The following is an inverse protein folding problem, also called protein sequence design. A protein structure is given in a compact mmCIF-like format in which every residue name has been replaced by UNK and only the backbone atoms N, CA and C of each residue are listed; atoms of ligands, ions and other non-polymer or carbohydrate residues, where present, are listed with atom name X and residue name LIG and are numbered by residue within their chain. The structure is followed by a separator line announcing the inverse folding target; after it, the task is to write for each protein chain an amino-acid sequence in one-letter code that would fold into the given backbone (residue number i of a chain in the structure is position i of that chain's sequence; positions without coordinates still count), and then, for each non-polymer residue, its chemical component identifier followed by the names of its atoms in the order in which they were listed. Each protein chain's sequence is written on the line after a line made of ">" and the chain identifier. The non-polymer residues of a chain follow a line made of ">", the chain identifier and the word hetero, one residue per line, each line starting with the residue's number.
data_IF_703829181532
#
_entry.id   IF_703829181532
#
_cell.length_a   1.000
_cell.length_b   1.000
_cell.length_c   1.000
_cell.angle_alpha   90.00
_cell.angle_beta   90.00
_cell.angle_gamma   90.00
#
_symmetry.space_group_name_H-M   'P 1'
#
loop_
_entity.id
_entity.type
_entity.pdbx_description
1 polymer ?
#
# COMPACT_ATOMS: atom_id res chain seq x y z
N UNK A 1 -27.16 -68.64 32.94
CA UNK A 1 -27.51 -67.57 33.17
C UNK A 1 -26.66 -66.49 34.35
N UNK A 2 -26.75 -65.12 33.73
CA UNK A 2 -26.33 -64.24 32.71
C UNK A 2 -25.29 -63.91 32.53
N UNK A 3 -24.80 -63.66 31.20
CA UNK A 3 -24.51 -62.77 30.45
C UNK A 3 -24.53 -61.23 30.83
N UNK A 4 -23.05 -60.89 30.95
CA UNK A 4 -22.88 -59.45 31.03
C UNK A 4 -22.17 -59.10 29.23
N UNK A 5 -22.74 -59.13 28.23
CA UNK A 5 -21.95 -58.70 27.35
C UNK A 5 -21.33 -56.63 27.47
N UNK A 6 -20.20 -56.70 27.76
CA UNK A 6 -19.37 -55.34 27.61
C UNK A 6 -19.08 -55.38 25.96
N UNK A 7 -19.61 -54.96 24.71
CA UNK A 7 -18.92 -54.78 23.34
C UNK A 7 -18.24 -53.53 23.93
N UNK A 8 -16.92 -53.58 24.08
CA UNK A 8 -15.72 -52.92 23.44
C UNK A 8 -15.82 -52.50 22.16
N UNK A 9 -16.50 -51.71 21.37
CA UNK A 9 -16.25 -51.33 19.93
C UNK A 9 -14.27 -50.97 19.59
N UNK A 10 -14.20 -52.07 18.74
CA UNK A 10 -12.69 -52.24 18.01
C UNK A 10 -12.90 -50.99 17.26
N UNK A 11 -12.67 -49.66 17.53
CA UNK A 11 -12.10 -48.49 16.68
C UNK A 11 -10.67 -48.47 16.47
N UNK A 12 -9.77 -49.30 15.87
CA UNK A 12 -8.53 -48.85 15.25
C UNK A 12 -8.66 -47.29 14.06
N UNK A 13 -8.84 -46.52 15.10
CA UNK A 13 -7.89 -45.30 14.86
C UNK A 13 -6.50 -44.94 15.05
N UNK A 14 -5.58 -45.32 13.83
CA UNK A 14 -4.64 -44.93 13.56
C UNK A 14 -3.93 -43.75 14.16
N UNK A 15 -3.22 -42.92 14.93
CA UNK A 15 -2.70 -42.04 15.19
C UNK A 15 -2.30 -41.33 13.79
N UNK A 16 -3.59 -40.74 13.54
CA UNK A 16 -3.51 -39.92 12.60
C UNK A 16 -2.30 -38.82 12.68
N UNK A 17 -0.87 -38.97 11.58
CA UNK A 17 -0.42 -37.96 11.75
C UNK A 17 -0.92 -37.37 10.86
N UNK A 18 -1.63 -36.12 11.87
CA UNK A 18 -2.06 -34.35 10.99
C UNK A 18 -0.19 -34.21 10.79
N UNK A 19 -0.16 -34.27 9.13
CA UNK A 19 0.76 -34.03 8.84
C UNK A 19 0.73 -32.05 9.06
N UNK A 20 1.56 -31.75 9.74
CA UNK A 20 1.58 -30.20 9.71
C UNK A 20 1.68 -30.02 8.35
N UNK A 21 0.54 -29.13 7.81
CA UNK A 21 0.63 -29.14 6.37
C UNK A 21 1.60 -27.77 6.55
N UNK A 22 3.07 -28.20 6.15
CA UNK A 22 3.99 -27.12 5.58
C UNK A 22 3.44 -25.49 5.17
N UNK A 23 3.06 -24.68 6.16
CA UNK A 23 2.81 -23.29 5.43
C UNK A 23 3.82 -23.04 4.17
N UNK A 24 4.11 -23.09 3.03
CA UNK A 24 5.33 -22.93 2.35
C UNK A 24 5.75 -22.09 2.91
N UNK A 25 7.11 -21.83 3.38
CA UNK A 25 7.73 -20.58 3.63
C UNK A 25 7.40 -19.50 2.67
N UNK A 26 6.81 -18.53 2.86
CA UNK A 26 7.09 -17.20 2.17
C UNK A 26 6.97 -17.40 0.55
N UNK A 27 6.05 -17.48 -0.27
CA UNK A 27 5.93 -18.01 -1.46
C UNK A 27 6.51 -16.57 -2.37
N UNK A 28 6.73 -15.18 -1.46
CA UNK A 28 7.25 -14.42 -2.15
C UNK A 28 8.70 -13.99 -1.69
N UNK A 29 9.60 -14.80 -1.06
CA UNK A 29 10.80 -14.78 -0.95
C UNK A 29 12.03 -14.33 -1.64
N UNK A 30 11.49 -14.80 -3.45
CA UNK A 30 12.20 -14.53 -4.27
C UNK A 30 11.07 -14.15 -5.28
N UNK A 31 10.18 -12.38 -4.84
CA UNK A 31 9.53 -11.97 -5.86
C UNK A 31 8.91 -13.02 -6.85
N UNK A 32 8.42 -14.35 -6.56
CA UNK A 32 8.22 -14.88 -7.62
C UNK A 32 6.11 -14.62 -7.64
N UNK A 33 5.70 -15.31 -8.81
CA UNK A 33 4.37 -15.49 -8.69
C UNK A 33 3.62 -13.84 -8.72
N UNK A 34 4.43 -12.88 -9.27
CA UNK A 34 3.76 -11.26 -9.10
C UNK A 34 3.05 -11.44 -10.40
N UNK A 35 1.72 -11.07 -10.49
CA UNK A 35 0.85 -10.84 -11.71
C UNK A 35 1.45 -9.17 -12.44
N UNK A 36 1.36 -9.49 -13.62
CA UNK A 36 1.90 -7.89 -14.58
C UNK A 36 0.78 -7.87 -14.63
N UNK A 37 0.37 -6.16 -15.05
CA UNK A 37 -0.73 -5.98 -16.39
C UNK A 37 0.03 -6.09 -17.61
N UNK A 38 -0.80 -6.60 -18.21
CA UNK A 38 -0.87 -7.06 -19.81
C UNK A 38 -0.80 -5.81 -20.86
N UNK A 39 0.02 -5.38 -22.39
CA UNK A 39 -0.48 -4.93 -22.62
C UNK A 39 0.06 -3.27 -21.94
N UNK A 40 0.98 -3.15 -21.16
CA UNK A 40 0.98 -1.67 -20.71
C UNK A 40 1.84 -0.90 -22.06
N UNK A 41 1.26 0.49 -22.40
CA UNK A 41 1.75 1.60 -22.85
C UNK A 41 2.71 2.13 -21.80
N UNK A 42 4.00 2.51 -21.59
CA UNK A 42 4.61 2.88 -21.17
C UNK A 42 4.30 4.56 -21.36
N UNK A 43 4.30 5.27 -22.24
CA UNK A 43 3.79 6.32 -22.76
C UNK A 43 3.15 6.52 -21.83
N UNK A 44 1.78 5.99 -21.76
CA UNK A 44 0.41 6.85 -21.07
C UNK A 44 0.58 7.11 -19.71
N UNK A 45 1.29 6.05 -18.88
CA UNK A 45 1.46 6.32 -17.40
C UNK A 45 2.71 7.05 -16.85
N UNK A 46 3.47 8.30 -17.83
CA UNK A 46 4.38 8.78 -17.72
C UNK A 46 3.75 10.15 -16.67
N UNK A 47 4.59 10.91 -16.56
CA UNK A 47 3.98 12.38 -15.74
C UNK A 47 3.86 12.11 -14.20
N UNK A 48 3.41 13.09 -13.90
CA UNK A 48 3.20 13.24 -12.24
C UNK A 48 2.14 12.20 -11.37
N UNK A 49 2.05 11.67 -10.43
CA UNK A 49 1.24 10.71 -9.73
C UNK A 49 1.61 10.91 -8.68
N UNK A 50 0.21 10.82 -7.36
CA UNK A 50 0.28 11.33 -6.21
C UNK A 50 -0.01 9.66 -5.46
N UNK A 51 1.09 9.44 -4.54
CA UNK A 51 1.09 8.28 -3.30
C UNK A 51 0.18 8.57 -2.32
N UNK A 52 -0.66 7.60 -2.98
CA UNK A 52 -2.31 7.51 -1.82
C UNK A 52 -2.14 6.33 -0.94
N UNK A 53 -1.32 5.53 -1.26
CA UNK A 53 -1.54 4.54 -0.09
C UNK A 53 -0.03 3.63 -0.15
N UNK A 54 0.96 3.27 0.45
CA UNK A 54 2.20 2.79 0.94
C UNK A 54 1.28 1.37 1.34
N UNK A 55 1.56 0.15 1.15
CA UNK A 55 1.12 -1.06 1.04
C UNK A 55 2.25 -2.43 1.56
N UNK A 56 2.64 -2.33 2.93
CA UNK A 56 3.53 -3.35 3.19
C UNK A 56 3.27 -4.40 3.00
N UNK A 57 3.54 -5.75 2.55
CA UNK A 57 3.35 -7.19 2.29
C UNK A 57 4.67 -7.75 3.47
N UNK A 58 3.75 -8.78 3.70
CA UNK A 58 4.33 -9.90 4.50
C UNK A 58 5.79 -10.57 3.99
N UNK A 59 6.51 -10.27 4.87
CA UNK A 59 8.17 -11.20 4.33
C UNK A 59 8.09 -12.22 5.45
N UNK A 60 7.92 -12.26 6.66
CA UNK A 60 7.55 -13.14 7.62
C UNK A 60 6.45 -13.04 8.37
N UNK A 61 6.73 -14.02 9.25
CA UNK A 61 5.35 -14.60 9.62
C UNK A 61 4.85 -13.61 11.40
N UNK A 62 6.04 -13.11 11.58
CA UNK A 62 5.86 -12.46 13.43
C UNK A 62 5.24 -11.05 13.03
N UNK A 63 4.44 -10.77 12.27
CA UNK A 63 4.01 -9.24 11.79
C UNK A 63 2.52 -9.35 11.27
N UNK A 64 1.66 -9.06 12.29
CA UNK A 64 0.01 -9.44 12.03
C UNK A 64 -0.56 -8.82 12.81
N UNK A 65 -0.30 -7.48 12.50
CA UNK A 65 -1.36 -6.21 13.13
C UNK A 65 -1.67 -5.21 11.65
N UNK A 66 -2.34 -5.52 10.85
CA UNK A 66 -2.65 -4.83 9.96
C UNK A 66 -2.96 -3.69 10.27
N UNK A 67 -1.90 -2.78 10.93
CA UNK A 67 -1.79 -1.45 11.58
C UNK A 67 -1.93 -0.65 10.57
N UNK A 68 -2.89 0.40 10.33
CA UNK A 68 -2.88 2.02 9.56
C UNK A 68 -2.77 2.79 10.38
N UNK A 69 -1.60 3.66 9.22
CA UNK A 69 -1.01 4.66 9.77
C UNK A 69 -1.28 5.99 8.77
N UNK A 70 -1.43 7.35 9.49
CA UNK A 70 -1.60 8.23 8.58
C UNK A 70 -0.52 9.07 8.54
N UNK A 71 -0.30 9.69 7.26
CA UNK A 71 0.88 10.50 7.42
C UNK A 71 0.43 11.75 6.73
N UNK A 72 0.51 12.97 7.03
CA UNK A 72 0.30 14.20 6.67
C UNK A 72 0.90 14.86 5.67
N UNK A 73 1.84 13.94 4.92
CA UNK A 73 2.22 14.45 3.81
C UNK A 73 1.55 13.90 2.62
N UNK A 74 1.99 14.48 1.36
CA UNK A 74 1.68 13.80 0.27
C UNK A 74 2.37 14.29 -0.85
N UNK A 75 3.06 12.84 -0.62
CA UNK A 75 4.32 12.02 -1.58
C UNK A 75 3.76 12.31 -3.31
N UNK A 76 4.82 12.66 -3.98
CA UNK A 76 4.53 13.06 -5.26
C UNK A 76 5.66 12.49 -6.26
N UNK A 77 5.20 11.23 -7.07
CA UNK A 77 6.21 10.75 -8.25
C UNK A 77 5.75 11.13 -9.87
N UNK A 78 7.19 11.75 -10.02
CA UNK A 78 7.26 11.89 -11.68
C UNK A 78 7.87 10.88 -12.69
N UNK A 79 7.14 10.31 -13.54
CA UNK A 79 7.57 9.35 -13.92
C UNK A 79 8.42 9.74 -15.61
N UNK A 80 9.07 9.27 -16.00
CA UNK A 80 9.82 9.56 -17.35
C UNK A 80 10.65 8.74 -18.11
N UNK A 81 10.35 8.57 -19.32
CA UNK A 81 11.59 8.20 -20.19
C UNK A 81 12.31 9.23 -20.34
N UNK A 82 14.25 8.04 -20.34
CA UNK A 82 15.36 8.36 -20.34
C UNK A 82 16.06 8.17 -21.36
N UNK A 83 15.93 9.13 -22.57
CA UNK A 83 16.66 8.72 -24.25
C UNK A 83 16.43 7.59 -24.50
N UNK A 84 16.13 6.53 -24.79
CA UNK A 84 15.43 5.04 -24.75
C UNK A 84 14.18 5.28 -24.30
N UNK A 85 13.55 3.91 -24.71
CA UNK A 85 11.87 3.36 -24.65
C UNK A 85 11.79 2.32 -23.50
N UNK A 86 13.57 1.74 -23.24
CA UNK A 86 13.43 0.85 -21.92
C UNK A 86 14.36 1.86 -20.85
N UNK A 87 14.76 2.78 -20.63
CA UNK A 87 15.36 3.43 -19.56
C UNK A 87 13.74 4.41 -18.98
N UNK A 88 13.99 3.95 -17.92
CA UNK A 88 12.50 4.83 -17.31
C UNK A 88 13.35 5.54 -16.04
N UNK A 89 12.89 7.00 -16.02
CA UNK A 89 13.13 7.75 -14.30
C UNK A 89 11.58 7.55 -13.61
N UNK A 90 12.23 7.28 -12.68
CA UNK A 90 11.15 7.93 -11.55
C UNK A 90 11.37 8.88 -10.01
N UNK A 91 11.26 9.89 -10.54
CA UNK A 91 11.43 10.88 -9.06
C UNK A 91 10.75 10.66 -8.41
N UNK A 92 10.93 10.49 -7.17
CA UNK A 92 10.08 10.53 -5.81
C UNK A 92 10.19 11.90 -5.26
N UNK A 93 9.16 12.55 -4.65
CA UNK A 93 9.49 14.11 -3.84
C UNK A 93 8.54 14.14 -2.45
N UNK A 94 9.19 14.16 -1.45
CA UNK A 94 8.67 14.02 -0.04
C UNK A 94 9.15 15.40 0.68
N UNK A 95 8.41 15.68 1.92
CA UNK A 95 8.57 17.08 2.27
C UNK A 95 10.14 16.66 2.97
N UNK A 96 10.44 15.55 3.18
CA UNK A 96 11.79 15.41 4.07
C UNK A 96 12.81 15.27 2.96
N UNK A 97 12.26 15.30 1.29
CA UNK A 97 13.35 15.06 0.51
C UNK A 97 13.30 14.54 -0.53
N UNK A 98 13.99 14.44 -1.79
CA UNK A 98 13.74 14.17 -3.09
C UNK A 98 14.61 12.84 -3.54
N UNK A 99 14.28 11.87 -3.90
CA UNK A 99 15.15 10.59 -5.00
C UNK A 99 14.92 10.89 -6.01
N UNK A 100 15.91 10.06 -7.13
CA UNK A 100 15.86 9.52 -8.61
C UNK A 100 16.17 8.50 -9.00
N UNK A 101 14.90 7.12 -9.17
CA UNK A 101 15.52 5.93 -9.35
C UNK A 101 15.39 5.57 -10.95
N UNK A 102 16.91 5.31 -11.45
CA UNK A 102 16.30 4.41 -12.94
C UNK A 102 16.21 3.05 -13.01
N UNK A 103 15.57 3.15 -13.48
CA UNK A 103 14.56 1.96 -14.06
C UNK A 103 14.75 1.62 -15.38
N UNK A 104 15.31 -0.13 -15.66
CA UNK A 104 14.97 -0.40 -17.21
C UNK A 104 14.38 -1.73 -17.24
N UNK A 105 13.15 -1.45 -18.30
CA UNK A 105 12.47 -2.51 -18.88
C UNK A 105 13.37 -3.34 -19.65
N UNK A 106 13.55 -4.83 -19.68
CA UNK A 106 14.49 -5.42 -20.23
C UNK A 106 13.69 -6.18 -20.77
N UNK A 107 12.63 -6.58 -21.15
CA UNK A 107 11.63 -6.83 -22.26
C UNK A 107 10.73 -6.45 -22.94
N UNK A 108 10.69 -5.98 -24.00
CA UNK A 108 9.56 -4.81 -24.28
C UNK A 108 8.52 -5.54 -24.31
N UNK A 109 7.94 -7.00 -24.51
CA UNK A 109 6.91 -7.84 -24.19
C UNK A 109 6.23 -7.66 -23.07
N UNK A 110 7.03 -7.71 -21.76
CA UNK A 110 6.37 -7.42 -20.50
C UNK A 110 6.82 -6.16 -20.03
N UNK A 111 6.27 -4.76 -20.79
CA UNK A 111 6.74 -3.36 -19.99
C UNK A 111 6.73 -3.31 -18.93
N UNK A 112 5.72 -3.51 -17.99
CA UNK A 112 5.15 -3.51 -16.89
C UNK A 112 6.35 -4.35 -15.76
N UNK A 113 7.40 -5.00 -16.17
CA UNK A 113 8.20 -5.36 -15.29
C UNK A 113 9.82 -4.34 -15.85
N UNK A 114 10.19 -3.94 -14.35
CA UNK A 114 11.33 -2.76 -14.57
C UNK A 114 12.33 -3.50 -13.29
N UNK A 115 13.66 -2.91 -13.84
CA UNK A 115 14.64 -3.25 -12.82
C UNK A 115 15.35 -2.05 -12.49
N UNK A 116 15.53 -2.12 -11.33
CA UNK A 116 16.79 -0.95 -11.03
C UNK A 116 18.19 -1.77 -10.12
N UNK A 117 19.06 -0.75 -10.62
CA UNK A 117 20.58 -1.63 -10.19
C UNK A 117 21.43 -0.37 -9.92
N UNK A 118 21.85 -0.07 -8.77
CA UNK A 118 22.78 0.96 -8.50
C UNK A 118 22.58 1.63 -7.28
N UNK A 119 23.58 2.67 -7.29
CA UNK A 119 23.25 3.32 -6.10
C UNK A 119 22.10 4.36 -6.94
N UNK A 120 21.28 5.58 -5.84
CA UNK A 120 20.29 6.20 -6.28
C UNK A 120 20.79 7.93 -6.24
N UNK A 121 19.93 8.96 -6.92
CA UNK A 121 20.65 9.93 -6.07
C UNK A 121 19.85 11.18 -6.16
N UNK A 122 19.81 11.61 -5.11
CA UNK A 122 18.55 12.45 -4.41
C UNK A 122 19.32 13.01 -3.14
N UNK A 123 18.46 13.92 -1.84
CA UNK A 123 18.61 14.10 -0.93
C UNK A 123 18.73 12.94 0.30
N UNK A 124 17.29 12.15 -0.18
CA UNK A 124 16.76 11.09 1.11
C UNK A 124 18.58 10.36 1.03
N UNK A 125 19.54 10.28 0.12
CA UNK A 125 20.03 9.44 0.31
C UNK A 125 21.01 9.47 1.52
N UNK A 126 21.32 10.63 1.80
CA UNK A 126 21.96 11.70 2.92
C UNK A 126 20.94 11.19 4.77
N UNK A 127 20.10 10.67 4.08
CA UNK A 127 19.72 10.66 5.60
C UNK A 127 20.05 9.30 6.45
N UNK A 128 20.25 9.01 6.92
CA UNK A 128 20.71 7.77 7.54
C UNK A 128 19.61 6.69 7.84
N UNK A 129 18.90 7.20 8.18
CA UNK A 129 17.42 5.93 8.28
C UNK A 129 17.00 5.67 6.86
N UNK A 130 17.07 6.23 6.15
CA UNK A 130 16.66 5.73 4.55
C UNK A 130 17.13 4.66 3.76
N UNK A 131 15.83 3.74 3.83
CA UNK A 131 16.83 2.47 3.50
C UNK A 131 16.49 2.48 1.66
N UNK A 132 17.69 2.33 0.51
CA UNK A 132 17.74 2.75 -1.07
C UNK A 132 16.86 1.46 -0.97
N UNK A 133 16.08 1.60 -2.40
CA UNK A 133 15.42 0.29 -2.84
C UNK A 133 16.35 -0.09 -4.21
N UNK A 134 16.65 -1.26 -3.98
CA UNK A 134 17.30 -1.96 -5.35
C UNK A 134 16.38 -3.49 -5.91
N UNK A 135 16.20 -3.38 -6.81
CA UNK A 135 15.05 -4.76 -6.91
C UNK A 135 14.24 -4.55 -8.00
N UNK A 136 13.17 -5.36 -8.27
CA UNK A 136 12.06 -5.26 -9.28
C UNK A 136 11.14 -4.86 -8.71
N UNK A 137 10.67 -3.78 -9.80
CA UNK A 137 9.08 -3.41 -9.97
C UNK A 137 8.51 -3.63 -10.65
N UNK A 138 6.99 -3.88 -10.66
CA UNK A 138 6.11 -4.63 -10.88
C UNK A 138 4.54 -3.64 -11.05
N UNK A 139 4.39 -3.27 -12.34
CA UNK A 139 2.82 -2.64 -12.55
C UNK A 139 2.10 -3.63 -12.54
N UNK A 140 1.42 -3.72 -11.56
CA UNK A 140 0.18 -4.49 -11.03
C UNK A 140 -1.06 -3.90 -11.83
N UNK A 141 -1.25 -2.64 -12.09
CA UNK A 141 -2.38 -2.38 -12.29
C UNK A 141 -2.20 -0.51 -12.86
N UNK A 142 -2.79 -0.47 -14.04
CA UNK A 142 -2.59 1.05 -14.67
C UNK A 142 -3.52 1.36 -15.91
N UNK A 143 -4.45 2.29 -15.11
CA UNK A 143 -5.46 2.82 -16.06
C UNK A 143 -5.71 4.47 -16.13
N UNK A 144 -6.29 5.17 -16.63
CA UNK A 144 -5.97 6.18 -16.95
C UNK A 144 -6.19 7.11 -15.05
N UNK A 145 -6.63 7.07 -14.06
CA UNK A 145 -6.88 7.60 -12.93
C UNK A 145 -5.70 7.13 -11.94
N UNK A 146 -5.42 5.73 -12.04
CA UNK A 146 -4.76 5.32 -10.66
C UNK A 146 -3.79 4.14 -11.49
N UNK A 147 -2.40 4.11 -10.62
CA UNK A 147 -1.68 3.12 -10.71
C UNK A 147 -1.18 2.21 -9.71
N UNK A 148 -0.79 0.78 -9.79
CA UNK A 148 -0.80 0.17 -8.58
C UNK A 148 0.74 -0.77 -8.88
N UNK A 149 1.94 -0.24 -8.49
CA UNK A 149 3.66 -0.65 -8.52
C UNK A 149 3.74 -1.20 -7.07
N UNK A 150 4.42 -2.37 -7.76
CA UNK A 150 5.22 -3.29 -6.52
C UNK A 150 6.20 -2.79 -6.30
N UNK A 151 6.79 -3.24 -5.59
CA UNK A 151 8.38 -3.18 -5.17
C UNK A 151 8.84 -4.26 -4.57
N UNK A 152 9.68 -5.22 -5.07
CA UNK A 152 10.26 -6.40 -4.57
C UNK A 152 12.06 -6.74 -5.00
N UNK A 153 12.52 -6.51 -3.32
CA UNK A 153 13.83 -6.79 -3.24
C UNK A 153 13.62 -7.84 -2.75
N UNK A 154 14.08 -9.00 -3.14
CA UNK A 154 13.94 -10.81 -2.36
C UNK A 154 14.98 -10.60 -1.56
N UNK A 155 14.25 -11.67 -0.27
CA UNK A 155 14.26 -11.32 1.07
C UNK A 155 14.31 -10.08 2.16
N UNK A 156 14.60 -8.92 1.44
CA UNK A 156 14.51 -7.48 2.10
C UNK A 156 13.32 -6.93 2.10
N UNK A 157 12.64 -6.48 1.08
CA UNK A 157 11.54 -5.04 0.72
C UNK A 157 10.82 -6.29 -0.35
N UNK A 158 9.11 -6.05 0.42
CA UNK A 158 8.11 -6.42 -0.32
C UNK A 158 6.82 -5.21 -0.17
N UNK A 159 6.43 -4.30 -1.00
CA UNK A 159 5.38 -2.83 -0.66
C UNK A 159 4.93 -2.94 -2.06
N UNK A 160 3.79 -2.40 -2.16
CA UNK A 160 2.99 -1.70 -3.34
C UNK A 160 2.24 -0.33 -2.99
N UNK A 161 2.48 0.14 -3.62
CA UNK A 161 2.66 1.57 -4.12
C UNK A 161 1.41 2.02 -4.80
N UNK A 162 -0.06 2.45 -3.96
CA UNK A 162 -0.97 2.91 -4.66
C UNK A 162 -0.70 4.70 -5.22
N UNK A 163 -0.97 4.56 -6.51
CA UNK A 163 -0.96 6.15 -7.14
C UNK A 163 -2.11 6.49 -7.78
N UNK A 164 -2.23 7.76 -7.43
CA UNK A 164 -3.32 8.65 -8.36
C UNK A 164 -3.08 9.64 -9.21
N UNK A 165 -3.53 10.13 -10.03
CA UNK A 165 -3.20 11.47 -10.76
C UNK A 165 -4.10 12.57 -9.87
N UNK A 166 -4.38 12.50 -9.11
CA UNK A 166 -5.13 13.66 -8.68
C UNK A 166 -4.60 13.19 -6.76
N UNK A 167 -5.08 14.26 -5.71
CA UNK A 167 -4.58 13.76 -4.26
C UNK A 167 -5.51 13.31 -3.86
N UNK A 168 -6.38 12.14 -4.63
CA UNK A 168 -7.20 11.52 -3.63
C UNK A 168 -7.81 10.28 -5.06
N UNK A 169 -8.23 9.28 -4.43
CA UNK A 169 -8.50 8.25 -4.62
C UNK A 169 -10.51 7.83 -4.11
N UNK A 170 -11.20 7.71 -5.00
CA UNK A 170 -12.36 6.84 -4.41
C UNK A 170 -12.28 5.84 -3.40
N UNK A 171 -12.75 5.90 -2.42
CA UNK A 171 -12.66 4.55 -1.17
C UNK A 171 -13.44 3.34 -1.88
N UNK A 172 -13.95 3.33 -2.62
CA UNK A 172 -14.24 1.62 -3.52
C UNK A 172 -13.33 1.79 -4.32
N UNK A 173 -12.85 2.20 -5.54
CA UNK A 173 -11.54 1.71 -5.80
C UNK A 173 -10.44 0.97 -5.14
N UNK A 174 -9.92 1.88 -4.07
CA UNK A 174 -9.29 1.81 -3.24
C UNK A 174 -9.38 0.55 -2.11
N UNK A 175 -10.62 0.17 -2.10
CA UNK A 175 -10.84 -1.03 -1.58
C UNK A 175 -10.73 -2.55 -2.69
N UNK A 176 -11.50 -1.78 -3.17
CA UNK A 176 -11.25 -3.09 -4.67
C UNK A 176 -9.42 -3.25 -4.87
N UNK A 177 -8.78 -2.57 -4.78
CA UNK A 177 -7.35 -2.57 -5.55
C UNK A 177 -6.64 -3.77 -3.91
N UNK A 178 -6.85 -2.98 -2.84
CA UNK A 178 -6.54 -3.83 -1.40
C UNK A 178 -7.40 -5.31 -1.50
N UNK A 179 -8.71 -5.59 -2.07
CA UNK A 179 -9.17 -7.07 -2.24
C UNK A 179 -8.74 -7.57 -3.36
N UNK A 180 -7.89 -6.65 -4.07
CA UNK A 180 -7.23 -7.76 -5.28
C UNK A 180 -6.40 -8.05 -4.73
N UNK A 181 -5.53 -7.18 -4.19
CA UNK A 181 -3.84 -7.78 -3.19
C UNK A 181 -3.79 -9.15 -2.48
N UNK A 182 -5.04 -9.00 -1.90
CA UNK A 182 -5.82 -9.92 -1.35
C UNK A 182 -5.84 -11.65 -1.75
N UNK A 183 -6.55 -11.48 -2.94
CA UNK A 183 -7.17 -12.55 -3.68
C UNK A 183 -5.68 -13.51 -4.51
N UNK A 184 -5.35 -11.99 -4.50
CA UNK A 184 -3.60 -12.30 -5.42
C UNK A 184 -2.82 -13.34 -4.42
N UNK A 185 -3.07 -13.82 -3.13
CA UNK A 185 -2.01 -14.21 -1.96
C UNK A 185 -1.14 -12.69 -1.26
N UNK A 186 -1.10 -11.63 -1.71
CA UNK A 186 -0.07 -10.88 -1.26
C UNK A 186 -0.79 -9.90 0.19
N UNK A 187 -0.76 -10.38 1.49
CA UNK A 187 -1.29 -9.82 2.53
C UNK A 187 -0.94 -8.67 2.96
N UNK A 188 -1.19 -7.90 3.10
CA UNK A 188 -0.87 -6.29 3.62
C UNK A 188 -0.90 -6.42 5.30
N UNK A 189 0.26 -6.23 5.90
CA UNK A 189 0.82 -6.00 6.90
C UNK A 189 0.68 -4.91 7.59
N UNK A 190 0.69 -3.77 6.85
CA UNK A 190 1.11 -2.35 7.41
C UNK A 190 0.36 -1.44 6.15
N UNK A 191 -0.21 -0.36 6.25
CA UNK A 191 -1.01 0.52 5.35
C UNK A 191 -0.72 2.19 5.83
N UNK A 192 -0.11 2.71 5.15
CA UNK A 192 0.45 3.92 5.29
C UNK A 192 -0.24 4.70 4.42
N UNK A 193 -0.90 5.70 5.22
CA UNK A 193 -1.72 6.60 4.03
C UNK A 193 -1.38 7.54 3.77
N UNK A 194 -1.20 8.56 2.56
CA UNK A 194 -0.87 9.50 2.37
C UNK A 194 -2.22 10.88 1.88
N UNK A 195 -1.51 11.66 1.22
CA UNK A 195 -2.82 12.97 1.10
C UNK A 195 -3.70 13.18 1.56
N UNK A 196 -4.23 12.51 2.63
CA UNK A 196 -5.67 12.96 3.75
C UNK A 196 -5.47 14.62 3.58
N UNK A 197 -6.52 14.78 3.03
CA UNK A 197 -7.10 16.75 3.06
C UNK A 197 -7.04 16.78 4.42
N UNK A 198 -6.45 17.80 5.62
CA UNK A 198 -6.55 18.61 6.62
C UNK A 198 -8.27 19.29 6.79
N UNK A 199 -8.69 19.21 5.44
CA UNK A 199 -10.23 19.96 5.47
C UNK A 199 -11.47 19.26 6.60
N UNK A 200 -11.37 17.70 6.72
CA UNK A 200 -12.38 17.34 7.24
C UNK A 200 -12.45 17.37 8.66
N UNK A 201 -11.72 18.70 9.44
CA UNK A 201 -12.25 18.77 10.90
C UNK A 201 -13.13 19.81 11.13
N UNK A 202 -13.26 20.71 10.30
CA UNK A 202 -13.99 22.12 9.91
C UNK A 202 -15.06 22.31 10.64
N UNK A 203 -16.06 21.12 10.94
CA UNK A 203 -17.36 20.99 10.94
C UNK A 203 -18.20 21.11 12.50
N UNK A 204 -17.31 20.75 13.30
CA UNK A 204 -17.35 20.82 14.74
C UNK A 204 -17.54 22.35 15.54
N UNK A 205 -17.12 23.33 15.44
CA UNK A 205 -16.82 24.27 15.71
C UNK A 205 -17.42 25.21 15.77
N UNK A 206 -18.27 25.25 14.47
CA UNK A 206 -19.71 25.96 14.04
C UNK A 206 -20.74 26.15 14.71
N UNK A 207 -20.67 25.11 15.18
CA UNK A 207 -22.17 24.61 16.04
C UNK A 207 -22.17 25.27 17.64
N UNK A 208 -20.89 25.91 18.48
CA UNK A 208 -20.52 26.17 19.19
C UNK A 208 -20.22 27.41 19.49
N UNK A 209 -20.38 28.08 18.19
CA UNK A 209 -19.85 29.46 18.42
C UNK A 209 -21.36 30.22 18.36
N UNK A 210 -22.19 29.22 17.56
CA UNK A 210 -23.46 29.97 17.50
C UNK A 210 -24.60 30.04 18.40
N UNK A 211 -23.95 28.89 19.65
CA UNK A 211 -25.06 28.83 21.02
C UNK A 211 -24.65 29.63 21.46
N UNK A 212 -23.21 29.75 21.60
CA UNK A 212 -22.73 31.11 22.89
C UNK A 212 -23.01 31.94 22.29
N UNK A 213 -23.20 32.53 21.10
CA UNK A 213 -23.96 34.11 20.69
C UNK A 213 -25.22 34.21 20.78
N UNK A 214 -25.92 32.83 20.78
CA UNK A 214 -27.25 33.44 20.96
C UNK A 214 -27.89 33.59 22.26
N UNK A 215 -26.82 32.91 23.25
CA UNK A 215 -27.20 32.97 24.56
C UNK A 215 -26.20 34.14 25.38
N UNK A 216 -25.52 34.78 24.85
CA UNK A 216 -24.93 35.90 25.16
C UNK A 216 -26.60 37.21 25.08
N UNK A 217 -26.66 37.30 23.92
CA UNK A 217 -27.60 37.97 22.94
C UNK A 217 -28.54 38.15 24.02
N UNK A 218 -29.26 36.77 24.20
CA UNK A 218 -30.37 36.91 25.10
C UNK A 218 -30.12 37.41 26.39
N UNK A 219 -29.02 37.22 27.11
CA UNK A 219 -28.66 36.88 28.20
C UNK A 219 -28.55 39.22 28.44
N UNK A 220 -28.22 39.64 27.50
CA UNK A 220 -27.44 41.25 27.23
C UNK A 220 -29.45 41.47 27.10
N UNK A 221 -30.40 41.22 25.94
CA UNK A 221 -31.58 41.69 25.95
C UNK A 221 -32.76 41.68 26.83
N UNK A 222 -32.42 40.72 28.35
CA UNK A 222 -33.18 40.65 29.36
C UNK A 222 -32.21 41.41 30.30
N UNK A 223 -31.10 41.97 30.05
CA UNK A 223 -30.43 42.82 30.92
C UNK A 223 -30.92 44.44 30.71
N UNK A 224 -31.35 44.46 29.45
CA UNK A 224 -31.65 45.79 28.86
C UNK A 224 -33.03 46.07 29.28
N UNK A 225 -33.75 45.52 29.29
CA UNK A 225 -35.18 45.84 28.73
C UNK A 225 -35.76 44.93 30.15
N UNK A 226 -35.27 44.94 32.00
CA UNK A 226 -35.86 45.13 32.61
C UNK A 226 -35.38 46.18 33.68
#
# INVERSE_FOLDING_TARGET
>A
MYRLFLVLCLCYGLPGYASEEETPTSVYEHCGNLQLQENIQIKLITGTWYVIEILQHKTNDKLYNGEKFEVPTCPSVFLTLAGSDTDLKLYWNEDTGDIEYLFKIKDKSSPGFWLSSGSQNGTLVQVTTYDQFAGMVYVRKAISNHMVLTFCSPNTQLYSVVLARDKTLDAKELKSIVNHMHLQKLPITQTKRTCRSSASTARATAWMTTAFCLTYLQAWYLRVHK
#
